data_IF_469271104316
#
_entry.id   IF_469271104316
#
_cell.length_a   1.000
_cell.length_b   1.000
_cell.length_c   1.000
_cell.angle_alpha   90.00
_cell.angle_beta   90.00
_cell.angle_gamma   90.00
#
_symmetry.space_group_name_H-M   'P 1'
#
loop_
_entity.id
_entity.type
_entity.pdbx_description
1 polymer ?
#
# COMPACT_ATOMS: atom_id res chain seq x y z
N UNK A 1 -23.40 -31.04 -24.16
CA UNK A 1 -23.57 -29.86 -23.58
C UNK A 1 -22.57 -30.18 -22.41
N UNK A 2 -22.19 -31.38 -21.73
CA UNK A 2 -20.77 -31.09 -21.12
C UNK A 2 -19.41 -31.17 -21.15
N UNK A 3 -19.48 -30.44 -22.04
CA UNK A 3 -18.03 -30.33 -22.91
C UNK A 3 -17.65 -28.81 -22.75
N UNK A 4 -18.56 -28.29 -22.98
CA UNK A 4 -19.36 -26.46 -22.53
C UNK A 4 -18.57 -26.29 -21.47
N UNK A 5 -19.39 -26.75 -20.95
CA UNK A 5 -19.16 -26.19 -19.14
C UNK A 5 -17.93 -26.61 -18.89
N UNK A 6 -17.20 -27.76 -18.94
CA UNK A 6 -15.94 -27.63 -18.73
C UNK A 6 -14.74 -26.71 -19.04
N UNK A 7 -14.85 -26.21 -20.09
CA UNK A 7 -14.53 -25.37 -20.75
C UNK A 7 -14.40 -23.56 -20.37
N UNK A 8 -15.91 -23.69 -19.78
CA UNK A 8 -16.34 -22.69 -18.79
C UNK A 8 -15.37 -22.40 -17.47
N UNK A 9 -15.70 -23.62 -16.65
CA UNK A 9 -15.00 -23.86 -15.49
C UNK A 9 -13.44 -23.49 -16.07
N UNK A 10 -12.90 -24.04 -16.61
CA UNK A 10 -11.29 -23.77 -17.02
C UNK A 10 -10.93 -22.29 -16.62
N UNK A 11 -11.64 -21.54 -17.95
CA UNK A 11 -11.55 -20.35 -18.20
C UNK A 11 -11.90 -19.61 -16.44
N UNK A 12 -12.13 -19.95 -15.28
CA UNK A 12 -13.15 -19.28 -14.58
C UNK A 12 -11.45 -19.38 -13.30
N UNK A 13 -10.86 -20.32 -13.52
CA UNK A 13 -9.67 -20.71 -12.99
C UNK A 13 -8.25 -19.77 -13.47
N UNK A 14 -8.72 -19.02 -14.42
CA UNK A 14 -7.48 -18.05 -14.70
C UNK A 14 -7.26 -17.08 -14.09
N UNK A 15 -8.26 -16.60 -13.89
CA UNK A 15 -8.51 -15.26 -13.18
C UNK A 15 -7.94 -15.03 -12.20
N UNK A 16 -7.22 -15.67 -11.29
CA UNK A 16 -7.13 -15.96 -9.74
C UNK A 16 -5.34 -15.72 -9.14
N UNK A 17 -4.79 -15.59 -10.31
CA UNK A 17 -3.22 -15.25 -10.36
C UNK A 17 -3.14 -13.87 -10.22
N UNK A 18 -3.87 -13.09 -9.90
CA UNK A 18 -3.68 -11.05 -9.51
C UNK A 18 -2.40 -11.27 -8.05
N UNK A 19 -1.24 -10.62 -8.29
CA UNK A 19 -0.36 -10.54 -7.19
C UNK A 19 -0.99 -10.07 -6.30
N UNK A 20 -0.34 -10.69 -4.63
CA UNK A 20 -1.10 -9.65 -3.22
C UNK A 20 -1.25 -8.29 -3.35
N UNK A 21 -0.12 -7.37 -4.36
CA UNK A 21 -0.52 -6.38 -3.77
C UNK A 21 -1.86 -5.99 -4.74
N UNK A 22 -2.23 -5.96 -5.74
CA UNK A 22 -3.60 -5.80 -6.68
C UNK A 22 -4.66 -6.65 -5.67
N UNK A 23 -4.44 -7.28 -4.87
CA UNK A 23 -5.56 -7.41 -3.84
C UNK A 23 -5.95 -5.74 -2.83
N UNK A 24 -4.82 -5.08 -2.53
CA UNK A 24 -4.71 -4.51 -1.67
C UNK A 24 -5.49 -3.34 -2.04
N UNK A 25 -6.38 -3.02 -1.75
CA UNK A 25 -7.54 -1.46 -1.69
C UNK A 25 -6.54 -0.81 -1.88
N UNK A 26 -5.45 -0.39 -1.42
CA UNK A 26 -4.30 1.21 -2.23
C UNK A 26 -3.67 1.08 -2.83
N UNK A 27 -3.78 -0.50 -3.44
CA UNK A 27 -3.18 -0.84 -5.11
C UNK A 27 -4.39 0.24 -5.92
N UNK A 28 -5.38 0.92 -5.91
CA UNK A 28 -6.39 1.76 -6.47
C UNK A 28 -4.98 3.25 -6.66
N UNK A 29 -4.47 3.87 -5.80
CA UNK A 29 -3.70 5.05 -5.71
C UNK A 29 -2.78 4.54 -6.69
N UNK A 30 -2.11 3.54 -6.40
CA UNK A 30 -0.50 3.00 -7.02
C UNK A 30 -0.83 2.80 -8.36
N UNK A 31 -1.89 2.61 -8.72
CA UNK A 31 -2.69 2.24 -10.41
C UNK A 31 -2.97 3.84 -10.81
N UNK A 32 -3.26 4.46 -10.70
CA UNK A 32 -3.77 6.01 -10.78
C UNK A 32 -4.60 6.19 -10.91
N UNK A 33 -5.89 5.12 -10.28
CA UNK A 33 -7.26 5.65 -10.56
C UNK A 33 -8.09 6.71 -9.55
N UNK A 34 -7.23 7.15 -8.28
CA UNK A 34 -7.90 8.22 -7.33
C UNK A 34 -7.24 9.63 -8.05
N UNK A 35 -5.47 9.60 -8.30
CA UNK A 35 -5.36 10.67 -9.12
C UNK A 35 -4.43 9.95 -9.99
N UNK A 36 -4.61 10.88 -11.65
CA UNK A 36 -3.61 10.21 -12.20
C UNK A 36 -2.18 10.34 -11.91
N UNK A 37 -1.31 9.02 -12.88
CA UNK A 37 -0.36 8.38 -12.27
C UNK A 37 0.59 9.60 -12.72
N UNK A 38 0.52 11.27 -14.17
CA UNK A 38 1.26 11.84 -14.27
C UNK A 38 1.43 12.90 -13.10
N UNK A 39 0.15 13.19 -12.35
CA UNK A 39 0.15 13.65 -10.75
C UNK A 39 1.00 13.19 -9.69
N UNK A 40 1.29 12.04 -9.67
CA UNK A 40 2.07 11.28 -8.71
C UNK A 40 3.90 11.28 -9.17
N UNK A 41 4.55 11.59 -8.06
CA UNK A 41 5.92 10.97 -7.57
C UNK A 41 6.18 9.62 -7.23
N UNK A 42 6.48 8.66 -8.16
CA UNK A 42 6.63 7.60 -7.71
C UNK A 42 8.22 7.02 -7.72
N UNK A 43 8.17 6.27 -6.47
CA UNK A 43 9.46 5.67 -6.13
C UNK A 43 9.73 4.27 -6.62
N UNK A 44 10.42 3.30 -6.94
CA UNK A 44 10.48 2.08 -7.09
C UNK A 44 11.81 1.59 -6.79
N UNK A 45 12.18 0.60 -6.06
CA UNK A 45 13.64 0.23 -5.51
C UNK A 45 13.67 -1.35 -5.46
N UNK A 46 13.91 -1.93 -5.87
CA UNK A 46 14.27 -3.25 -5.46
C UNK A 46 16.03 -3.82 -5.68
N UNK A 47 16.41 -4.88 -5.61
CA UNK A 47 17.24 -5.57 -5.19
C UNK A 47 18.31 -5.34 -3.84
N UNK A 48 19.54 -5.12 -4.43
CA UNK A 48 20.88 -5.33 -3.43
C UNK A 48 20.85 -3.69 -2.65
N UNK A 49 20.14 -2.77 -2.97
CA UNK A 49 19.93 -1.33 -2.46
C UNK A 49 19.29 -1.28 -1.20
N UNK A 50 18.29 -2.45 -1.41
CA UNK A 50 17.40 -2.69 0.14
C UNK A 50 17.56 -3.55 1.11
N UNK A 51 18.91 -4.18 0.49
CA UNK A 51 19.43 -5.10 2.22
C UNK A 51 19.97 -5.14 2.88
N UNK A 52 20.50 -3.62 3.03
CA UNK A 52 20.86 -2.53 4.51
C UNK A 52 19.49 -2.77 5.48
N UNK A 53 18.27 -2.33 4.94
CA UNK A 53 17.06 -2.42 5.62
C UNK A 53 16.33 -3.79 5.37
N UNK A 54 16.52 -4.35 5.13
CA UNK A 54 16.06 -6.20 5.55
C UNK A 54 14.73 -5.93 4.58
N UNK A 55 14.74 -5.30 3.20
CA UNK A 55 13.55 -5.44 2.64
C UNK A 55 14.33 -6.08 1.02
N UNK A 56 13.29 -6.37 0.35
CA UNK A 56 13.21 -6.73 -0.82
C UNK A 56 12.94 -6.02 -2.14
N UNK A 57 11.18 -5.04 -1.52
CA UNK A 57 11.12 -4.37 -2.24
C UNK A 57 10.42 -3.43 -1.63
N UNK A 58 10.34 -2.32 -2.63
CA UNK A 58 9.96 -0.61 -1.84
C UNK A 58 9.41 0.00 -3.12
N UNK A 59 8.42 0.60 -2.87
CA UNK A 59 7.45 1.11 -3.22
C UNK A 59 6.67 2.73 -3.38
N UNK A 60 6.86 4.15 -3.68
CA UNK A 60 6.00 4.35 -2.74
C UNK A 60 5.67 5.74 -3.83
N UNK A 61 4.36 6.16 -3.64
CA UNK A 61 4.01 7.72 -4.28
C UNK A 61 3.57 8.45 -3.17
N UNK A 62 3.63 10.28 -4.22
CA UNK A 62 3.37 10.96 -3.56
C UNK A 62 2.32 12.39 -4.33
N UNK A 63 1.56 12.17 -3.40
CA UNK A 63 0.55 13.00 -4.05
C UNK A 63 0.51 14.68 -3.82
N UNK A 64 -0.83 14.72 -3.85
CA UNK A 64 -1.40 16.03 -3.33
C UNK A 64 -2.59 16.54 -3.93
N UNK A 65 -3.61 16.71 -2.77
CA UNK A 65 -4.91 16.87 -2.71
C UNK A 65 -6.01 17.52 -2.24
N UNK A 66 -7.24 17.71 -2.35
CA UNK A 66 -8.29 18.43 -1.80
C UNK A 66 -8.71 17.51 -0.69
N UNK A 67 -9.69 17.79 -0.25
CA UNK A 67 -10.61 16.79 1.35
C UNK A 67 -11.05 15.92 0.30
N UNK A 68 -11.30 15.46 -0.83
CA UNK A 68 -12.01 14.25 -2.06
C UNK A 68 -10.86 13.70 -1.88
N UNK A 69 -9.58 13.62 -2.43
CA UNK A 69 -8.58 12.97 -2.57
C UNK A 69 -8.42 12.46 -0.60
N UNK A 70 -8.28 13.26 -0.21
CA UNK A 70 -7.80 12.89 1.21
C UNK A 70 -8.57 11.85 1.47
N UNK A 71 -10.33 12.19 1.72
CA UNK A 71 -11.20 11.03 2.01
C UNK A 71 -10.85 9.87 1.09
N UNK A 72 -10.93 9.80 -0.21
CA UNK A 72 -10.52 8.48 -0.72
C UNK A 72 -9.59 7.70 -0.86
N UNK A 73 -8.22 8.27 -0.41
CA UNK A 73 -7.20 7.28 0.12
C UNK A 73 -7.17 6.66 1.26
N UNK A 74 -7.29 7.66 1.93
CA UNK A 74 -8.08 7.26 3.23
C UNK A 74 -9.08 6.28 3.98
N UNK A 75 -10.07 6.40 2.85
CA UNK A 75 -11.16 5.13 2.90
C UNK A 75 -9.89 3.73 2.61
N UNK A 76 -8.70 3.63 1.29
CA UNK A 76 -8.36 3.10 1.21
C UNK A 76 -7.61 2.28 2.00
N UNK A 77 -6.88 2.95 2.39
CA UNK A 77 -5.78 3.06 3.63
C UNK A 77 -6.67 2.08 4.96
N UNK A 78 -7.83 2.64 5.28
CA UNK A 78 -8.45 1.90 6.27
C UNK A 78 -8.96 0.19 5.98
N UNK A 79 -9.50 0.63 4.35
CA UNK A 79 -10.22 -1.05 4.39
C UNK A 79 -9.00 -1.45 4.56
N UNK A 80 -7.87 -1.78 3.81
CA UNK A 80 -6.79 -2.20 4.24
C UNK A 80 -6.39 -2.85 5.43
N UNK A 81 -6.66 -1.73 6.28
CA UNK A 81 -6.16 -1.76 7.70
C UNK A 81 -7.07 -2.93 8.68
N UNK A 82 -8.59 -2.88 7.85
CA UNK A 82 -9.11 -4.09 8.85
C UNK A 82 -8.74 -5.46 8.15
N UNK A 83 -7.50 -5.48 7.06
CA UNK A 83 -7.56 -7.07 7.37
C UNK A 83 -6.03 -7.33 7.39
N UNK A 84 -5.50 -6.17 8.11
CA UNK A 84 -4.20 -6.43 8.04
C UNK A 84 -3.95 -7.35 9.84
N UNK A 85 -2.74 -8.16 9.77
CA UNK A 85 -2.38 -8.53 10.96
C UNK A 85 -2.11 -7.52 12.45
N UNK A 86 -1.52 -6.30 11.90
CA UNK A 86 -1.26 -5.44 12.79
C UNK A 86 -1.56 -4.34 12.29
N UNK A 87 -2.06 -3.24 12.80
CA UNK A 87 -1.99 -1.77 12.46
C UNK A 87 -1.51 -0.64 13.64
N UNK A 88 -1.00 0.25 13.30
CA UNK A 88 -0.86 1.81 13.82
C UNK A 88 -1.13 2.77 13.06
N UNK A 89 -2.54 3.31 13.59
CA UNK A 89 -3.27 4.60 12.65
C UNK A 89 -3.40 5.72 14.19
N UNK A 90 -3.00 6.83 13.32
CA UNK A 90 -2.77 8.42 14.12
C UNK A 90 -4.01 9.33 13.75
N UNK A 91 -4.63 9.81 14.24
CA UNK A 91 -5.51 10.61 13.74
C UNK A 91 -5.79 12.20 14.14
N UNK A 92 -5.93 13.12 13.34
CA UNK A 92 -5.49 14.70 14.03
C UNK A 92 -6.52 15.46 13.47
N UNK A 93 -7.91 15.99 14.15
CA UNK A 93 -8.49 16.97 13.43
C UNK A 93 -9.57 16.19 12.93
N UNK A 94 -10.05 14.37 13.10
CA UNK A 94 -10.77 13.87 12.64
C UNK A 94 -9.96 13.23 11.49
N UNK A 95 -9.31 13.76 11.38
CA UNK A 95 -8.48 13.31 9.37
C UNK A 95 -7.06 12.28 10.01
N UNK A 96 -7.10 10.94 9.15
CA UNK A 96 -6.05 9.98 9.15
C UNK A 96 -4.60 11.06 8.75
N UNK A 97 -3.97 10.66 9.49
CA UNK A 97 -2.38 11.65 9.35
C UNK A 97 -1.73 10.94 9.19
N UNK A 98 -1.49 9.58 9.75
CA UNK A 98 -0.69 8.55 9.58
C UNK A 98 -0.98 6.96 9.76
N UNK A 99 -0.52 6.61 9.51
CA UNK A 99 -0.90 4.78 9.40
C UNK A 99 0.85 3.64 9.21
N UNK A 100 1.09 2.71 10.04
CA UNK A 100 1.13 1.72 9.43
C UNK A 100 0.95 0.10 9.60
N UNK A 101 0.42 -0.48 8.15
CA UNK A 101 -0.33 -1.37 8.48
C UNK A 101 0.74 -2.97 8.33
N UNK A 102 0.63 -3.89 8.78
CA UNK A 102 1.32 -5.42 8.84
C UNK A 102 0.54 -6.40 8.37
N UNK A 103 1.13 -6.52 6.97
CA UNK A 103 0.38 -8.31 6.51
C UNK A 103 1.65 -8.97 6.75
N UNK A 104 1.46 -10.28 7.42
CA UNK A 104 2.05 -11.79 7.44
C UNK A 104 1.59 -12.52 6.99
N UNK A 105 1.85 -12.66 5.76
CA UNK A 105 0.76 -13.45 5.22
C UNK A 105 2.04 -15.13 4.67
N UNK A 106 3.23 -15.03 5.14
CA UNK A 106 4.29 -15.95 5.18
C UNK A 106 5.04 -16.35 6.15
N UNK A 107 6.42 -17.26 5.52
CA UNK A 107 6.92 -17.52 6.71
C UNK A 107 8.38 -17.08 6.92
N UNK A 108 8.58 -15.97 5.50
CA UNK A 108 9.78 -15.04 5.84
C UNK A 108 10.00 -13.95 5.22
N UNK A 109 8.90 -13.29 4.78
CA UNK A 109 8.63 -11.94 4.22
C UNK A 109 7.30 -11.49 4.84
N UNK A 110 7.49 -10.37 5.52
CA UNK A 110 6.41 -9.54 5.57
C UNK A 110 6.04 -8.50 4.41
N UNK A 111 4.79 -7.98 4.99
CA UNK A 111 4.34 -6.52 3.73
C UNK A 111 4.08 -5.60 4.70
N UNK A 112 4.39 -4.28 4.02
CA UNK A 112 3.81 -2.99 5.03
C UNK A 112 3.31 -2.42 4.17
N UNK A 113 2.39 -1.70 4.50
CA UNK A 113 1.63 -0.51 3.70
C UNK A 113 1.89 1.01 5.02
N UNK A 114 2.38 1.92 4.71
CA UNK A 114 2.82 2.64 5.59
C UNK A 114 1.78 4.45 4.65
N UNK A 115 1.38 5.12 5.43
CA UNK A 115 0.89 6.10 5.24
C UNK A 115 0.83 7.21 5.75
N UNK A 116 1.35 8.64 5.16
CA UNK A 116 1.59 9.61 5.86
C UNK A 116 0.17 11.07 4.79
N UNK A 117 0.08 12.01 5.86
CA UNK A 117 -0.43 12.96 5.24
C UNK A 117 -0.19 13.91 5.75
N UNK A 118 0.20 15.50 5.41
CA UNK A 118 0.84 16.74 6.14
C UNK A 118 -0.20 17.79 5.09
N UNK A 119 -1.19 18.61 6.15
CA UNK A 119 -2.14 19.05 5.52
C UNK A 119 -1.27 21.00 5.27
N UNK A 120 -1.25 21.70 4.45
CA UNK A 120 -0.65 22.89 4.78
C UNK A 120 -1.82 23.61 3.26
N UNK A 121 -2.11 24.81 4.04
CA UNK A 121 -3.15 25.64 3.52
C UNK A 121 -4.42 25.26 2.93
N UNK A 122 -5.17 23.71 3.56
CA UNK A 122 -6.26 23.39 2.74
C UNK A 122 -5.61 22.71 2.00
N UNK A 123 -4.27 22.43 1.55
CA UNK A 123 -3.93 21.00 0.65
C UNK A 123 -3.09 20.13 1.14
N UNK A 124 -3.59 18.92 0.89
CA UNK A 124 -3.05 17.53 1.76
C UNK A 124 -1.79 16.75 0.92
N UNK A 125 -0.85 16.63 1.53
CA UNK A 125 0.65 15.74 0.69
C UNK A 125 0.77 14.39 1.18
N UNK A 126 0.31 13.56 0.44
CA UNK A 126 -0.22 12.44 1.02
C UNK A 126 1.11 11.71 0.26
N UNK A 127 2.23 10.66 0.95
CA UNK A 127 3.14 9.64 0.76
C UNK A 127 2.04 8.54 1.19
N UNK A 128 2.07 7.31 0.22
CA UNK A 128 1.82 6.19 0.40
C UNK A 128 2.75 5.36 0.01
N UNK A 129 3.28 4.37 0.97
CA UNK A 129 4.76 3.09 0.49
C UNK A 129 3.92 2.18 0.86
N UNK A 130 4.59 0.96 -0.06
CA UNK A 130 4.52 -0.10 -0.20
C UNK A 130 6.11 -1.15 0.22
N UNK A 131 6.53 -1.95 1.15
CA UNK A 131 6.93 -2.31 1.05
C UNK A 131 7.57 -3.95 1.49
N UNK A 132 8.03 -4.94 0.79
CA UNK A 132 8.09 -6.25 1.45
C UNK A 132 9.51 -6.45 1.80
N UNK A 133 9.71 -7.76 2.27
CA UNK A 133 10.57 -8.40 3.21
C UNK A 133 10.68 -8.84 4.17
N UNK A 134 12.18 -9.53 4.50
CA UNK A 134 11.96 -10.29 6.41
C UNK A 134 12.27 -8.75 7.27
N UNK A 135 12.17 -7.23 6.81
CA UNK A 135 11.99 -6.47 8.10
C UNK A 135 11.32 -6.42 9.03
N UNK A 136 11.38 -6.23 9.95
CA UNK A 136 10.53 -6.06 11.37
C UNK A 136 9.69 -5.10 11.44
N UNK A 137 8.97 -4.58 12.15
CA UNK A 137 8.19 -3.46 12.09
C UNK A 137 9.25 -2.26 13.01
N UNK A 138 10.16 -3.08 13.82
CA UNK A 138 10.91 -1.92 14.91
C UNK A 138 12.16 -1.73 13.53
N UNK A 139 12.45 -2.50 12.98
CA UNK A 139 13.03 -1.95 11.41
C UNK A 139 12.90 -0.67 11.01
N UNK A 140 11.69 -1.26 10.62
CA UNK A 140 11.59 0.10 9.49
C UNK A 140 11.08 1.25 10.54
N UNK A 141 10.64 1.37 11.97
CA UNK A 141 10.84 2.55 13.16
C UNK A 141 11.63 3.02 12.96
N UNK A 142 12.86 2.09 13.18
CA UNK A 142 14.60 2.91 13.28
C UNK A 142 14.54 3.79 11.95
N UNK A 143 14.28 2.84 10.70
CA UNK A 143 14.36 3.89 9.36
C UNK A 143 14.02 5.20 9.04
N UNK A 144 12.66 5.05 9.35
CA UNK A 144 11.90 6.37 9.79
C UNK A 144 12.29 7.46 10.91
N UNK A 145 12.88 6.94 11.77
CA UNK A 145 13.41 7.87 13.21
C UNK A 145 14.72 8.40 12.57
N UNK A 146 15.44 8.25 11.46
CA UNK A 146 16.91 7.91 11.48
C UNK A 146 16.95 9.33 10.42
N UNK A 147 15.72 9.99 10.51
CA UNK A 147 15.35 11.50 9.18
C UNK A 147 15.41 12.24 10.28
#
# INVERSE_FOLDING_TARGET
>A
MKRILLIITALMLSVWTASAQDRMQVGAVFDGKVVPTRQMKETFIQGSQLRPYNLKHYRSVSLTGDDAVLAEVSRLVLADAATATDQEVHYQGGNLIYAILTFQDGESDNRYVCYQCVTKAGRHSITLVYMTGPATLDDLKKLFKSK
#
